data_IF_112218630181
#
_entry.id   IF_112218630181
#
_cell.length_a   1.000
_cell.length_b   1.000
_cell.length_c   1.000
_cell.angle_alpha   90.00
_cell.angle_beta   90.00
_cell.angle_gamma   90.00
#
_symmetry.space_group_name_H-M   'P 1'
#
loop_
_entity.id
_entity.type
_entity.pdbx_description
1 polymer ?
#
# COMPACT_ATOMS: atom_id res chain seq x y z
N UNK A 1 -34.13 -34.90 -4.36
CA UNK A 1 -32.94 -34.00 -4.59
C UNK A 1 -32.59 -33.53 -2.62
N UNK A 2 -31.87 -33.99 -2.07
CA UNK A 2 -32.17 -34.31 -0.44
C UNK A 2 -31.35 -32.74 -0.73
N UNK A 3 -32.32 -31.95 0.50
CA UNK A 3 -31.97 -30.61 0.42
C UNK A 3 -30.58 -30.87 1.38
N UNK A 4 -29.50 -30.04 1.22
CA UNK A 4 -28.34 -29.70 2.27
C UNK A 4 -28.86 -29.12 3.44
N UNK A 5 -28.45 -29.07 4.24
CA UNK A 5 -28.76 -28.84 5.48
C UNK A 5 -28.82 -27.33 5.64
N UNK A 6 -28.06 -27.06 4.81
CA UNK A 6 -27.39 -25.38 4.86
C UNK A 6 -28.39 -24.12 4.13
N UNK A 7 -28.94 -23.78 4.58
CA UNK A 7 -29.47 -22.50 3.51
C UNK A 7 -28.75 -21.86 2.87
N UNK A 8 -28.20 -21.84 1.32
CA UNK A 8 -27.11 -21.24 0.94
C UNK A 8 -27.88 -19.41 0.72
N UNK A 9 -28.82 -19.23 0.55
CA UNK A 9 -29.45 -18.43 0.29
C UNK A 9 -29.80 -17.34 1.52
N UNK A 10 -29.57 -17.48 2.58
CA UNK A 10 -29.24 -16.82 3.75
C UNK A 10 -27.67 -15.76 3.95
N UNK A 11 -28.08 -14.79 3.92
CA UNK A 11 -26.95 -13.76 3.85
C UNK A 11 -25.38 -14.02 4.60
N UNK A 12 -25.84 -14.29 5.89
CA UNK A 12 -25.37 -14.80 6.73
C UNK A 12 -24.58 -16.32 6.51
N UNK A 13 -25.24 -16.92 6.12
CA UNK A 13 -24.08 -18.25 5.75
C UNK A 13 -23.65 -18.04 4.61
N UNK A 14 -23.84 -16.94 3.77
CA UNK A 14 -23.15 -16.77 2.13
C UNK A 14 -21.98 -15.88 2.91
N UNK A 15 -21.89 -15.19 3.80
CA UNK A 15 -20.72 -14.14 4.48
C UNK A 15 -19.70 -15.18 4.96
N UNK A 16 -20.47 -16.26 6.05
CA UNK A 16 -19.77 -17.61 6.66
C UNK A 16 -18.95 -17.89 5.39
N UNK A 17 -19.47 -18.69 4.75
CA UNK A 17 -18.87 -19.46 3.44
C UNK A 17 -17.82 -18.91 2.70
N UNK A 18 -18.01 -17.48 2.68
CA UNK A 18 -17.37 -16.37 1.73
C UNK A 18 -15.72 -16.22 2.71
N UNK A 19 -16.15 -16.04 4.07
CA UNK A 19 -14.88 -15.96 5.26
C UNK A 19 -14.25 -17.21 5.31
N UNK A 20 -15.04 -18.54 5.27
CA UNK A 20 -14.53 -19.60 4.91
C UNK A 20 -13.12 -19.81 4.19
N UNK A 21 -13.92 -20.27 2.59
CA UNK A 21 -13.30 -19.73 1.38
C UNK A 21 -11.94 -18.51 1.49
N UNK A 22 -12.04 -17.82 2.09
CA UNK A 22 -10.76 -16.92 2.01
C UNK A 22 -9.51 -16.94 3.04
N UNK A 23 -10.13 -17.82 4.24
CA UNK A 23 -9.26 -18.32 5.50
C UNK A 23 -9.14 -19.37 5.22
N UNK A 24 -9.08 -20.11 3.93
CA UNK A 24 -8.45 -20.85 3.40
C UNK A 24 -7.75 -20.71 1.90
N UNK A 25 -7.84 -19.87 1.33
CA UNK A 25 -7.27 -19.52 -0.20
C UNK A 25 -6.15 -18.21 0.24
N UNK A 26 -6.64 -17.22 0.69
CA UNK A 26 -5.67 -16.52 1.27
C UNK A 26 -3.77 -16.80 1.92
N UNK A 27 -3.92 -17.94 2.86
CA UNK A 27 -2.81 -18.21 3.78
C UNK A 27 -2.26 -19.01 2.23
N UNK A 28 -2.78 -20.34 1.52
CA UNK A 28 -2.51 -21.21 0.86
C UNK A 28 -1.89 -20.26 -0.72
N UNK A 29 -2.65 -18.79 -1.36
CA UNK A 29 -1.87 -18.30 -2.28
C UNK A 29 -0.89 -17.71 -1.88
N UNK A 30 -0.56 -17.31 -0.32
CA UNK A 30 0.36 -16.43 0.05
C UNK A 30 1.61 -17.78 0.45
N UNK A 31 1.65 -18.62 0.57
CA UNK A 31 2.38 -20.08 0.67
C UNK A 31 3.22 -20.04 -0.99
N UNK A 32 2.22 -20.63 -1.81
CA UNK A 32 2.72 -20.59 -3.05
C UNK A 32 3.46 -19.59 -3.59
N UNK A 33 2.79 -18.18 -3.50
CA UNK A 33 3.75 -17.32 -3.88
C UNK A 33 5.09 -17.05 -3.07
N UNK A 34 5.33 -17.68 -1.94
CA UNK A 34 6.72 -17.24 -1.04
C UNK A 34 7.32 -18.45 -1.71
N UNK A 35 6.61 -19.57 -1.89
CA UNK A 35 7.13 -20.94 -2.33
C UNK A 35 8.40 -20.83 -4.01
N UNK A 36 7.28 -20.12 -4.73
CA UNK A 36 7.70 -19.95 -6.13
C UNK A 36 9.10 -18.89 -6.13
N UNK A 37 8.50 -17.59 -5.43
CA UNK A 37 9.76 -16.71 -5.40
C UNK A 37 10.93 -17.29 -4.95
N UNK A 38 10.98 -18.34 -3.89
CA UNK A 38 12.08 -18.48 -2.93
C UNK A 38 12.47 -19.71 -3.93
N UNK A 39 11.92 -20.79 -4.46
CA UNK A 39 12.51 -21.68 -5.65
C UNK A 39 13.30 -20.82 -6.85
N UNK A 40 12.65 -19.90 -7.37
CA UNK A 40 13.21 -19.23 -8.80
C UNK A 40 14.05 -18.19 -7.72
N UNK A 41 14.33 -17.66 -6.90
CA UNK A 41 15.60 -17.04 -6.30
C UNK A 41 17.02 -17.52 -5.74
N UNK A 42 17.01 -19.13 -5.18
CA UNK A 42 17.33 -19.48 -4.66
C UNK A 42 18.28 -20.72 -4.91
N UNK A 43 16.73 -21.73 -5.65
CA UNK A 43 17.26 -22.63 -6.24
C UNK A 43 17.52 -23.13 -7.36
N UNK A 44 16.86 -22.15 -8.40
CA UNK A 44 17.31 -22.28 -9.70
C UNK A 44 18.74 -21.54 -9.69
N UNK A 45 19.32 -21.99 -10.52
CA UNK A 45 20.26 -21.21 -11.63
C UNK A 45 20.45 -21.20 -12.85
N UNK A 46 20.27 -19.93 -13.84
CA UNK A 46 20.59 -18.07 -12.44
C UNK A 46 18.66 -18.06 -12.19
N UNK A 47 19.48 -17.60 -10.98
CA UNK A 47 17.99 -17.03 -9.88
C UNK A 47 17.48 -15.47 -10.44
N UNK A 48 16.24 -15.13 -9.60
CA UNK A 48 15.48 -13.89 -10.46
C UNK A 48 16.61 -12.92 -9.59
N UNK A 49 18.05 -12.64 -8.89
CA UNK A 49 18.55 -11.66 -8.89
C UNK A 49 20.00 -11.63 -10.03
N UNK A 50 20.24 -12.86 -10.28
CA UNK A 50 21.01 -13.23 -11.47
C UNK A 50 21.08 -12.70 -12.59
N UNK A 51 19.10 -12.98 -13.07
CA UNK A 51 18.77 -12.19 -14.18
C UNK A 51 19.24 -10.88 -14.13
N UNK A 52 18.51 -10.41 -13.01
CA UNK A 52 18.58 -9.32 -13.21
C UNK A 52 19.98 -8.19 -13.04
N UNK A 53 21.01 -9.01 -13.04
CA UNK A 53 22.64 -8.53 -13.25
C UNK A 53 22.83 -8.56 -14.61
N UNK A 54 22.23 -9.66 -15.16
CA UNK A 54 22.16 -9.76 -16.71
C UNK A 54 21.59 -8.36 -17.48
N UNK A 55 20.78 -7.79 -17.31
CA UNK A 55 20.04 -7.16 -17.65
C UNK A 55 20.01 -5.68 -16.82
N UNK A 56 21.06 -4.95 -16.87
CA UNK A 56 21.10 -4.03 -15.88
C UNK A 56 20.46 -2.67 -16.73
N UNK A 57 19.92 -1.84 -15.82
CA UNK A 57 19.06 -1.04 -16.60
C UNK A 57 18.86 0.58 -15.70
N UNK A 58 19.05 2.00 -16.14
CA UNK A 58 19.06 2.96 -15.92
C UNK A 58 18.27 3.18 -14.12
N UNK A 59 17.26 2.58 -14.17
CA UNK A 59 16.78 2.74 -12.60
C UNK A 59 16.62 1.04 -11.81
N UNK A 60 17.65 0.15 -12.21
CA UNK A 60 18.14 -1.26 -11.92
C UNK A 60 17.80 -0.65 -10.50
N UNK A 61 17.56 -1.80 -9.00
CA UNK A 61 17.78 -1.56 -7.57
C UNK A 61 18.93 -2.53 -7.29
N UNK A 62 19.24 -2.34 -6.08
CA UNK A 62 20.45 -3.77 -5.70
C UNK A 62 19.24 -4.88 -5.14
N UNK A 63 19.63 -5.89 -5.68
CA UNK A 63 18.69 -7.30 -5.70
C UNK A 63 18.32 -7.41 -4.34
N UNK A 64 19.73 -7.28 -3.20
CA UNK A 64 19.65 -7.74 -2.10
C UNK A 64 18.60 -6.97 -1.24
N UNK A 65 18.60 -5.28 -1.49
CA UNK A 65 17.81 -4.50 -0.80
C UNK A 65 16.15 -4.83 -1.04
N UNK A 66 15.73 -4.89 -2.54
CA UNK A 66 14.27 -5.70 -3.32
C UNK A 66 14.23 -7.26 -2.18
N UNK A 67 14.90 -7.98 -2.40
CA UNK A 67 14.90 -9.39 -1.45
C UNK A 67 14.47 -9.01 -0.10
N UNK A 68 15.05 -8.13 0.72
CA UNK A 68 14.70 -7.64 1.85
C UNK A 68 13.06 -7.11 2.41
N UNK A 69 12.76 -6.12 0.78
CA UNK A 69 11.51 -5.66 0.89
C UNK A 69 10.45 -6.61 0.94
N UNK A 70 10.85 -8.02 -0.16
CA UNK A 70 9.88 -8.37 -0.32
C UNK A 70 9.65 -9.60 0.84
N UNK A 71 10.51 -9.70 1.85
CA UNK A 71 10.34 -10.37 3.13
C UNK A 71 9.76 -9.62 3.73
N UNK A 72 9.75 -8.73 3.87
CA UNK A 72 9.03 -7.76 4.95
C UNK A 72 7.80 -7.70 4.13
N UNK A 73 7.09 -7.57 3.10
CA UNK A 73 5.72 -8.10 2.21
C UNK A 73 5.11 -9.45 2.96
N UNK A 74 5.87 -10.49 2.42
CA UNK A 74 5.49 -11.94 3.44
C UNK A 74 5.16 -11.96 4.50
N UNK A 75 5.94 -11.29 5.52
CA UNK A 75 6.43 -10.76 7.42
C UNK A 75 4.31 -9.97 7.31
N UNK A 76 4.26 -9.27 6.78
CA UNK A 76 3.09 -8.71 6.76
C UNK A 76 2.30 -9.11 6.26
N UNK A 77 2.19 -10.37 5.21
CA UNK A 77 0.78 -11.00 4.65
C UNK A 77 0.52 -12.17 5.12
N UNK A 78 2.25 -13.01 6.45
CA UNK A 78 1.79 -14.26 7.21
C UNK A 78 1.00 -13.17 8.24
N UNK A 79 1.18 -11.80 9.00
CA UNK A 79 0.29 -10.99 9.98
C UNK A 79 -1.08 -10.93 9.67
N UNK A 80 -0.87 -10.69 8.18
CA UNK A 80 -2.80 -10.63 8.03
C UNK A 80 -3.26 -11.57 7.90
N UNK A 81 -2.92 -12.93 7.44
CA UNK A 81 -3.66 -14.34 7.20
C UNK A 81 -3.47 -14.81 9.07
N UNK A 82 -2.61 -14.43 10.15
CA UNK A 82 -2.92 -14.31 11.61
C UNK A 82 -4.22 -13.46 12.33
N UNK A 83 -4.10 -12.46 11.33
CA UNK A 83 -5.33 -11.65 11.64
C UNK A 83 -6.92 -12.07 11.07
N UNK A 84 -6.75 -12.82 9.92
CA UNK A 84 -8.06 -13.48 9.45
C UNK A 84 -8.88 -14.47 10.20
N UNK A 85 -8.04 -15.48 10.82
CA UNK A 85 -8.05 -16.58 11.93
C UNK A 85 -8.21 -15.58 13.05
N UNK A 86 -7.74 -14.67 14.09
CA UNK A 86 -7.80 -14.37 15.26
C UNK A 86 -9.07 -13.24 14.96
N UNK A 87 -9.22 -12.89 14.07
CA UNK A 87 -10.13 -11.62 14.01
C UNK A 87 -11.44 -11.90 14.85
N UNK A 88 -11.88 -11.34 15.73
CA UNK A 88 -13.34 -11.34 16.68
C UNK A 88 -14.33 -10.63 15.75
N UNK A 89 -13.88 -9.55 16.56
CA UNK A 89 -14.37 -7.79 15.80
C UNK A 89 -14.94 -8.28 14.32
N UNK A 90 -16.82 -8.00 13.96
CA UNK A 90 -17.13 -8.14 12.38
C UNK A 90 -16.77 -6.97 11.74
N UNK A 91 -16.41 -5.72 12.49
CA UNK A 91 -15.86 -4.73 11.21
C UNK A 91 -14.59 -5.16 10.63
N UNK A 92 -13.55 -5.81 11.55
CA UNK A 92 -12.26 -6.27 11.23
C UNK A 92 -12.57 -7.67 10.25
N UNK A 93 -13.08 -8.04 10.19
CA UNK A 93 -13.94 -9.54 9.17
C UNK A 93 -14.44 -8.62 8.03
N UNK A 94 -14.83 -7.21 8.18
CA UNK A 94 -15.53 -6.82 7.05
C UNK A 94 -14.63 -6.39 6.14
N UNK A 95 -13.27 -5.22 6.99
CA UNK A 95 -12.65 -4.96 6.15
C UNK A 95 -11.48 -6.12 5.80
N UNK A 96 -11.13 -7.17 6.07
CA UNK A 96 -10.54 -8.55 5.56
C UNK A 96 -11.45 -8.97 4.40
N UNK A 97 -12.87 -9.21 4.36
CA UNK A 97 -13.39 -10.23 3.72
C UNK A 97 -13.26 -8.79 2.32
N UNK A 98 -14.22 -8.02 2.86
CA UNK A 98 -14.84 -7.25 1.40
C UNK A 98 -13.92 -6.15 1.05
N UNK A 99 -12.97 -5.88 1.78
CA UNK A 99 -11.48 -4.72 1.45
C UNK A 99 -10.64 -5.34 0.58
N UNK A 100 -9.78 -6.83 1.10
CA UNK A 100 -8.91 -6.76 0.55
C UNK A 100 -8.61 -8.44 -0.04
N UNK A 101 -9.98 -9.34 0.59
CA UNK A 101 -9.32 -10.86 0.05
C UNK A 101 -9.58 -11.29 -0.80
N UNK A 102 -9.68 -11.35 -1.68
CA UNK A 102 -10.17 -11.57 -3.02
C UNK A 102 -8.61 -10.95 -4.46
N UNK A 103 -8.67 -9.41 -4.13
CA UNK A 103 -7.67 -8.95 -4.71
C UNK A 103 -6.04 -9.27 -4.17
N UNK A 104 -6.24 -8.96 -3.22
CA UNK A 104 -4.65 -10.08 -2.62
C UNK A 104 -4.46 -11.64 -2.67
N UNK A 105 -5.52 -12.34 -2.74
CA UNK A 105 -5.32 -13.48 -2.83
C UNK A 105 -4.78 -13.24 -4.60
N UNK A 106 -4.97 -12.85 -5.57
CA UNK A 106 -5.17 -12.68 -7.19
C UNK A 106 -3.72 -12.10 -7.36
N UNK A 107 -3.45 -10.93 -6.66
CA UNK A 107 -1.76 -10.59 -6.39
C UNK A 107 -0.71 -11.77 -6.06
N UNK A 108 -0.87 -12.44 -5.23
CA UNK A 108 0.01 -13.37 -4.83
C UNK A 108 0.03 -14.24 -5.64
N UNK A 109 -0.77 -14.38 -6.57
CA UNK A 109 -0.68 -16.02 -7.97
C UNK A 109 -0.14 -15.40 -8.65
N UNK A 110 -0.19 -13.91 -9.05
CA UNK A 110 0.10 -13.00 -10.29
C UNK A 110 1.81 -12.98 -10.00
N UNK A 111 1.93 -12.46 -8.55
CA UNK A 111 2.88 -12.40 -8.23
C UNK A 111 4.22 -13.62 -8.52
N UNK A 112 3.75 -14.42 -8.22
CA UNK A 112 3.88 -15.99 -8.44
C UNK A 112 4.48 -15.97 -9.69
N UNK A 113 3.29 -16.19 -10.52
CA UNK A 113 3.80 -15.88 -12.20
C UNK A 113 4.51 -14.79 -12.64
N UNK A 114 4.46 -13.73 -12.15
CA UNK A 114 5.51 -12.88 -12.35
C UNK A 114 7.05 -13.39 -12.15
N UNK A 115 7.59 -14.05 -10.72
CA UNK A 115 8.65 -14.69 -10.66
C UNK A 115 9.09 -15.91 -11.70
N UNK A 116 7.87 -16.86 -12.45
CA UNK A 116 8.36 -17.71 -13.12
C UNK A 116 8.27 -17.09 -14.48
N UNK A 117 7.63 -16.28 -15.27
CA UNK A 117 8.03 -15.34 -16.12
C UNK A 117 9.21 -14.71 -16.08
N UNK A 118 9.55 -14.08 -15.39
CA UNK A 118 11.21 -13.37 -15.03
C UNK A 118 12.40 -14.31 -14.96
N UNK A 119 12.02 -15.48 -14.67
CA UNK A 119 13.03 -16.66 -14.45
C UNK A 119 12.95 -16.96 -16.02
N UNK A 120 12.21 -17.36 -16.67
CA UNK A 120 12.54 -17.70 -18.39
C UNK A 120 12.72 -16.53 -19.04
N UNK A 121 13.05 -15.28 -18.91
CA UNK A 121 13.04 -14.21 -19.32
C UNK A 121 12.42 -13.64 -20.77
N UNK A 122 10.93 -14.21 -20.21
CA UNK A 122 9.19 -13.80 -20.85
C UNK A 122 9.42 -12.09 -20.70
N UNK A 123 10.35 -11.27 -20.31
CA UNK A 123 9.77 -9.89 -19.92
C UNK A 123 9.05 -9.44 -20.55
N UNK A 124 8.28 -9.45 -21.80
CA UNK A 124 6.64 -8.85 -21.94
C UNK A 124 5.56 -9.44 -20.97
N UNK A 125 5.78 -10.81 -20.75
CA UNK A 125 4.84 -11.38 -19.86
C UNK A 125 5.01 -11.11 -19.02
N UNK A 126 6.33 -10.86 -18.42
CA UNK A 126 6.41 -10.23 -16.56
C UNK A 126 6.06 -8.80 -16.86
N UNK A 127 6.30 -7.95 -17.58
CA UNK A 127 5.76 -6.60 -17.26
C UNK A 127 4.06 -6.54 -17.86
N UNK A 128 3.02 -7.55 -18.45
CA UNK A 128 1.77 -7.53 -18.26
C UNK A 128 1.67 -8.18 -16.82
N UNK A 129 2.02 -9.07 -16.50
CA UNK A 129 1.95 -9.83 -15.41
C UNK A 129 2.22 -8.52 -13.93
N UNK A 130 3.16 -7.76 -14.03
CA UNK A 130 3.17 -6.47 -13.05
C UNK A 130 2.54 -5.74 -13.03
N UNK A 131 1.83 -5.18 -14.41
CA UNK A 131 0.92 -4.50 -14.98
C UNK A 131 -0.63 -4.62 -14.17
N UNK A 132 -1.12 -6.05 -13.91
CA UNK A 132 -2.18 -6.63 -13.91
C UNK A 132 -1.87 -6.84 -12.06
N UNK A 133 -0.34 -7.16 -11.63
CA UNK A 133 -0.53 -6.61 -10.04
C UNK A 133 -1.09 -5.67 -9.45
N UNK A 134 -0.27 -4.63 -10.49
CA UNK A 134 -0.13 -3.77 -10.06
C UNK A 134 -1.54 -2.62 -9.65
N UNK A 135 -2.86 -2.71 -10.45
CA UNK A 135 -4.07 -2.61 -11.22
C UNK A 135 -5.14 -2.83 -9.84
N UNK A 136 -4.74 -4.32 -9.72
CA UNK A 136 -5.28 -4.85 -8.35
C UNK A 136 -4.87 -4.71 -7.14
N UNK A 137 -3.50 -4.39 -6.66
CA UNK A 137 -3.10 -3.65 -5.35
C UNK A 137 -3.68 -2.24 -5.39
N UNK A 138 -3.36 -1.56 -6.46
CA UNK A 138 -4.37 -0.23 -6.60
C UNK A 138 -5.71 -0.30 -6.03
N UNK A 139 -6.53 -0.91 -6.64
CA UNK A 139 -8.04 -1.72 -6.59
C UNK A 139 -7.87 -1.49 -5.04
N UNK A 140 -7.20 -2.67 -4.38
CA UNK A 140 -7.67 -2.88 -2.99
C UNK A 140 -7.03 -2.44 -2.05
N UNK A 141 -6.40 -1.19 -2.34
CA UNK A 141 -5.99 0.23 -1.59
C UNK A 141 -7.03 1.58 -1.79
N UNK A 142 -7.51 1.30 -2.95
CA UNK A 142 -8.54 2.57 -3.25
C UNK A 142 -9.92 2.03 -2.23
N UNK A 143 -10.52 0.52 -2.34
CA UNK A 143 -11.22 -0.01 -1.69
C UNK A 143 -11.25 0.20 -0.10
N UNK A 144 -10.18 -0.30 0.67
CA UNK A 144 -9.65 0.31 1.73
C UNK A 144 -10.00 1.53 1.98
N UNK A 145 -9.26 2.57 1.14
CA UNK A 145 -9.27 3.68 1.72
C UNK A 145 -10.46 4.84 1.99
N UNK A 146 -11.86 4.19 0.94
CA UNK A 146 -13.18 4.61 0.54
C UNK A 146 -13.92 3.41 1.42
N UNK A 147 -13.99 2.61 1.95
CA UNK A 147 -15.02 1.79 2.05
C UNK A 147 -14.54 1.35 4.09
N UNK A 148 -13.38 1.46 4.05
CA UNK A 148 -12.56 1.08 5.45
C UNK A 148 -11.35 1.54 5.75
N UNK A 149 -11.79 3.06 6.31
CA UNK A 149 -10.80 3.94 5.92
C UNK A 149 -9.61 3.56 7.54
N UNK A 150 -8.42 3.95 7.34
CA UNK A 150 -7.42 3.95 8.32
C UNK A 150 -8.01 4.65 9.27
N UNK A 151 -8.06 4.14 10.56
CA UNK A 151 -8.52 4.52 12.05
C UNK A 151 -7.42 4.46 13.27
N UNK A 152 -7.14 5.04 13.85
CA UNK A 152 -5.96 5.29 15.20
C UNK A 152 -6.48 4.46 16.59
N UNK A 153 -7.94 4.12 16.17
CA UNK A 153 -8.00 3.15 17.18
C UNK A 153 -8.09 1.72 17.05
N UNK A 154 -7.67 1.59 15.63
CA UNK A 154 -7.46 -0.16 15.52
C UNK A 154 -6.10 0.04 14.89
N UNK A 155 -5.48 -0.45 15.61
CA UNK A 155 -3.88 0.01 15.12
C UNK A 155 -3.30 -1.39 14.41
N UNK A 156 -3.82 -2.34 15.05
CA UNK A 156 -3.56 -3.84 14.48
C UNK A 156 -3.98 -3.84 12.69
N UNK A 157 -5.07 -3.41 13.01
CA UNK A 157 -5.60 -3.31 11.21
C UNK A 157 -4.66 -2.66 10.48
N UNK A 158 -4.35 -1.15 11.21
CA UNK A 158 -3.58 -0.09 10.14
C UNK A 158 -2.22 -1.31 9.90
N UNK A 159 -1.37 -2.03 10.62
CA UNK A 159 0.34 -2.37 11.07
C UNK A 159 -0.38 -4.04 9.64
N UNK A 160 -1.42 -4.58 9.99
CA UNK A 160 -1.67 -5.50 9.12
C UNK A 160 -2.61 -6.04 8.61
N UNK A 161 -3.17 -5.05 8.09
CA UNK A 161 -3.85 -4.98 6.81
C UNK A 161 -3.44 -3.50 5.68
N UNK A 162 -3.49 -2.72 6.28
CA UNK A 162 -3.36 -1.58 5.34
C UNK A 162 -1.88 -1.66 5.50
N UNK A 163 -0.81 -1.50 6.10
CA UNK A 163 0.56 -1.46 5.78
C UNK A 163 1.28 -2.53 4.49
N UNK A 164 0.96 -4.14 5.03
CA UNK A 164 1.41 -4.79 4.07
C UNK A 164 0.83 -4.39 2.73
N UNK A 165 -0.32 -4.54 2.41
CA UNK A 165 -1.15 -3.68 0.96
C UNK A 165 -0.46 -2.84 0.38
N UNK A 166 -0.59 -1.95 1.01
CA UNK A 166 0.07 -0.54 0.44
C UNK A 166 1.82 -0.92 0.22
N UNK A 167 2.31 -1.62 1.17
CA UNK A 167 3.78 -1.83 0.77
C UNK A 167 4.18 -2.69 -0.22
N UNK A 168 2.86 -3.79 -0.32
CA UNK A 168 2.94 -4.58 -1.29
C UNK A 168 2.87 -4.04 -2.87
N UNK A 169 1.47 -2.63 -3.16
CA UNK A 169 1.59 -1.78 -4.11
C UNK A 169 2.67 -1.08 -4.45
N UNK A 170 3.19 -0.31 -3.56
CA UNK A 170 4.63 0.33 -3.26
C UNK A 170 5.54 -0.53 -4.54
N UNK A 171 5.68 -1.33 -4.31
CA UNK A 171 7.25 -2.55 -5.15
C UNK A 171 6.75 -2.00 -6.48
N UNK A 172 5.68 -2.60 -6.85
CA UNK A 172 5.71 -2.55 -8.60
C UNK A 172 5.65 -1.48 -9.08
N UNK A 173 4.83 -0.18 -8.24
CA UNK A 173 4.64 1.01 -8.57
C UNK A 173 5.80 1.68 -8.86
N UNK A 174 6.91 1.63 -7.47
CA UNK A 174 7.83 2.67 -7.86
C UNK A 174 8.70 2.21 -8.50
N UNK A 175 9.02 0.90 -8.68
CA UNK A 175 10.60 0.15 -9.29
C UNK A 175 10.15 -1.20 -10.12
N UNK A 176 9.37 -1.65 -9.78
CA UNK A 176 9.41 -3.23 -9.86
C UNK A 176 8.62 -3.27 -11.57
N UNK A 177 7.60 -2.70 -11.76
CA UNK A 177 7.14 -2.22 -13.02
C UNK A 177 7.62 -2.05 -14.24
N UNK A 178 8.31 -0.68 -13.68
CA UNK A 178 9.09 0.31 -14.39
C UNK A 178 10.66 -0.24 -14.72
N UNK A 179 11.13 -0.68 -14.41
CA UNK A 179 12.24 -1.74 -14.59
C UNK A 179 12.07 -2.78 -15.44
N UNK A 180 10.83 -3.83 -15.18
CA UNK A 180 10.87 -4.77 -16.84
C UNK A 180 10.35 -3.92 -17.83
N UNK A 181 9.98 -3.05 -17.70
CA UNK A 181 9.38 -2.36 -19.23
C UNK A 181 10.55 -2.00 -19.30
N UNK A 182 11.94 -1.19 -18.88
CA UNK A 182 12.82 -0.71 -19.82
C UNK A 182 13.65 -2.12 -19.94
N UNK A 183 13.46 -3.01 -19.60
CA UNK A 183 14.17 -4.45 -19.78
C UNK A 183 12.96 -5.12 -21.15
N UNK A 184 12.47 -4.97 -21.43
CA UNK A 184 10.81 -5.34 -22.56
C UNK A 184 11.39 -4.31 -23.28
N UNK A 185 11.56 -3.31 -23.26
CA UNK A 185 12.08 -1.83 -24.29
C UNK A 185 13.15 -2.08 -24.65
N UNK A 186 14.23 -3.11 -24.69
CA UNK A 186 15.54 -2.84 -24.80
C UNK A 186 16.70 -1.87 -24.08
N UNK A 187 16.20 -1.22 -22.95
CA UNK A 187 16.65 -0.12 -22.21
C UNK A 187 17.30 -0.51 -21.42
N UNK A 188 18.45 -1.16 -21.84
CA UNK A 188 19.47 -2.11 -20.62
C UNK A 188 20.99 -1.91 -21.15
N UNK A 189 22.04 -2.05 -20.79
CA UNK A 189 23.43 -2.45 -21.13
C UNK A 189 23.83 -3.80 -21.10
N UNK A 190 25.02 -3.87 -21.84
CA UNK A 190 25.89 -5.20 -21.47
C UNK A 190 26.22 -5.09 -20.13
N UNK A 191 26.23 -5.93 -19.11
CA UNK A 191 27.22 -6.28 -18.09
C UNK A 191 28.56 -5.66 -18.63
N UNK A 192 29.32 -6.50 -19.77
CA UNK A 192 30.58 -6.20 -20.72
C UNK A 192 30.85 -5.13 -20.89
N UNK A 193 29.97 -4.23 -21.13
CA UNK A 193 30.01 -2.90 -21.46
C UNK A 193 29.77 -1.60 -20.58
N UNK A 194 30.07 -1.35 -19.82
CA UNK A 194 29.71 -0.27 -18.54
C UNK A 194 29.50 1.02 -18.56
N UNK A 195 30.40 1.30 -19.95
CA UNK A 195 30.63 2.89 -20.35
C UNK A 195 29.04 3.58 -21.36
N UNK A 196 27.99 2.32 -21.43
CA UNK A 196 26.65 2.82 -22.03
C UNK A 196 25.53 2.89 -20.53
N UNK A 197 26.00 2.66 -19.20
CA UNK A 197 25.32 3.02 -18.21
C UNK A 197 23.79 4.08 -18.07
N UNK A 198 24.78 5.21 -19.11
CA UNK A 198 23.76 6.49 -18.67
C UNK A 198 22.88 6.51 -20.06
N UNK A 199 23.14 5.47 -21.24
CA UNK A 199 21.81 5.63 -21.95
C UNK A 199 19.99 5.42 -21.39
N UNK A 200 19.17 5.93 -21.84
CA UNK A 200 18.02 6.05 -21.52
C UNK A 200 17.92 6.93 -19.92
N UNK A 201 19.08 7.70 -19.69
CA UNK A 201 19.14 8.18 -18.10
C UNK A 201 17.94 9.22 -18.16
N UNK A 202 17.45 10.33 -19.05
CA UNK A 202 16.39 10.60 -19.09
C UNK A 202 14.76 10.11 -18.97
N UNK A 203 14.54 8.95 -19.09
CA UNK A 203 13.61 8.23 -19.15
C UNK A 203 13.49 7.69 -17.82
N UNK A 204 14.74 7.10 -17.53
CA UNK A 204 14.85 6.82 -16.19
C UNK A 204 14.80 7.97 -15.30
N UNK A 205 15.07 9.19 -15.08
CA UNK A 205 15.21 10.41 -14.50
C UNK A 205 13.23 10.93 -14.21
N UNK A 206 12.66 10.74 -15.56
CA UNK A 206 11.27 11.08 -15.15
C UNK A 206 10.08 10.52 -14.77
N UNK A 207 10.66 9.08 -15.20
CA UNK A 207 10.07 8.20 -14.46
C UNK A 207 10.03 8.24 -12.72
N UNK A 208 11.30 7.99 -12.48
CA UNK A 208 11.89 8.19 -10.77
C UNK A 208 11.22 9.30 -10.57
N UNK A 209 11.38 10.64 -10.61
CA UNK A 209 10.85 11.91 -10.68
C UNK A 209 9.34 12.11 -10.54
N UNK A 210 8.55 11.09 -11.38
CA UNK A 210 6.94 11.07 -11.81
C UNK A 210 6.47 10.29 -10.06
N UNK A 211 7.15 9.18 -9.77
CA UNK A 211 6.45 8.22 -9.08
C UNK A 211 6.98 8.57 -7.77
N UNK A 212 8.19 9.51 -7.36
CA UNK A 212 8.76 9.98 -6.15
C UNK A 212 7.95 11.30 -6.06
N UNK A 213 7.17 12.10 -7.48
CA UNK A 213 6.41 13.15 -7.07
C UNK A 213 4.72 12.92 -6.15
N UNK A 214 4.66 12.07 -6.57
CA UNK A 214 3.38 10.68 -6.60
C UNK A 214 3.76 10.82 -4.76
N UNK A 215 4.64 10.30 -4.88
CA UNK A 215 4.40 9.75 -3.12
C UNK A 215 4.93 11.20 -2.21
N UNK A 216 5.35 11.69 -2.77
CA UNK A 216 6.01 12.79 -1.57
C UNK A 216 4.27 13.44 -1.84
N UNK A 217 2.96 13.79 -2.52
CA UNK A 217 2.26 14.01 -2.05
C UNK A 217 1.54 13.50 -1.57
N UNK A 218 1.61 12.06 -1.34
CA UNK A 218 0.66 11.53 -0.21
C UNK A 218 1.27 11.63 0.41
N UNK A 219 2.46 11.10 0.97
CA UNK A 219 3.04 10.93 2.36
C UNK A 219 2.88 12.72 3.02
N UNK A 220 2.75 14.13 2.01
CA UNK A 220 2.84 15.40 2.91
C UNK A 220 1.42 15.26 2.93
N UNK A 221 -0.05 15.10 2.60
CA UNK A 221 -1.09 15.25 2.39
C UNK A 221 -1.93 14.21 3.29
N UNK A 222 -1.26 13.26 3.29
CA UNK A 222 -1.78 11.71 4.41
C UNK A 222 -1.29 11.72 5.40
N UNK A 223 -0.30 12.28 5.51
CA UNK A 223 0.55 11.68 6.53
C UNK A 223 1.15 10.31 6.61
N UNK A 224 1.43 9.51 5.45
CA UNK A 224 1.58 7.92 5.55
C UNK A 224 2.77 7.72 5.54
N UNK A 225 2.97 7.28 7.10
CA UNK A 225 4.49 6.36 7.43
C UNK A 225 4.69 4.99 6.14
N UNK A 226 3.81 4.71 5.94
CA UNK A 226 4.13 3.33 5.64
C UNK A 226 4.68 3.69 3.88
N UNK A 227 4.42 4.56 3.79
CA UNK A 227 4.40 5.50 2.12
C UNK A 227 6.09 5.81 2.26
N UNK A 228 6.11 6.68 3.41
CA UNK A 228 7.32 7.08 3.67
C UNK A 228 8.73 6.11 3.48
N UNK A 229 8.51 5.09 4.05
CA UNK A 229 9.32 4.94 4.93
C UNK A 229 9.73 3.53 3.95
N UNK A 230 8.56 2.81 2.80
CA UNK A 230 8.38 2.52 1.49
C UNK A 230 9.07 2.88 0.56
N UNK A 231 8.77 3.97 0.24
CA UNK A 231 9.11 4.97 -0.96
C UNK A 231 11.21 5.22 -0.74
N UNK A 232 10.96 5.36 0.54
CA UNK A 232 12.78 6.11 0.64
C UNK A 232 13.38 4.78 0.59
N UNK A 233 13.03 3.22 0.94
CA UNK A 233 13.65 2.48 0.76
C UNK A 233 13.89 1.57 -0.36
N UNK A 234 12.76 2.09 -1.17
CA UNK A 234 12.69 1.77 -2.92
C UNK A 234 13.73 2.73 -3.54
N UNK A 235 13.89 4.11 -2.82
CA UNK A 235 15.16 5.33 -3.43
C UNK A 235 16.32 4.46 -3.00
N UNK A 236 17.03 4.04 -1.49
CA UNK A 236 18.24 3.85 -1.12
C UNK A 236 18.37 2.23 -2.04
N UNK A 237 17.45 1.53 -2.32
CA UNK A 237 17.64 0.54 -3.09
C UNK A 237 18.21 0.81 -4.83
N UNK A 238 17.87 1.75 -5.01
CA UNK A 238 18.24 2.68 -6.47
C UNK A 238 19.77 3.21 -6.10
N UNK A 239 20.15 4.30 -5.23
CA UNK A 239 21.02 4.89 -5.69
C UNK A 239 22.47 3.77 -5.08
N UNK A 240 21.83 2.45 -4.33
CA UNK A 240 22.56 1.75 -4.07
C UNK A 240 23.72 0.94 -4.98
N UNK A 241 23.17 0.49 -5.89
CA UNK A 241 23.50 -0.29 -7.18
C UNK A 241 24.70 0.87 -7.74
N UNK A 242 25.81 0.85 -8.36
CA UNK A 242 26.80 1.36 -9.15
C UNK A 242 26.86 0.34 -10.18
N UNK A 243 27.05 0.65 -11.31
CA UNK A 243 26.85 2.30 -11.91
C UNK A 243 26.05 3.08 -11.75
N UNK A 244 25.27 3.98 -11.57
CA UNK A 244 24.30 5.01 -12.03
C UNK A 244 24.72 6.02 -12.57
N UNK A 245 23.46 6.49 -13.60
CA UNK A 245 23.32 7.76 -14.17
C UNK A 245 23.00 8.86 -13.70
N UNK A 246 23.54 10.15 -13.39
CA UNK A 246 23.94 11.34 -12.44
C UNK A 246 22.38 11.73 -12.47
N UNK A 247 21.36 12.15 -13.06
CA UNK A 247 20.34 12.21 -13.52
C UNK A 247 19.28 11.59 -12.40
N UNK A 248 19.34 10.35 -12.28
CA UNK A 248 18.93 9.35 -11.77
C UNK A 248 19.14 9.19 -9.90
N UNK A 249 20.79 9.13 -9.93
CA UNK A 249 21.12 9.17 -9.13
C UNK A 249 20.62 10.64 -7.73
N UNK A 250 20.67 11.30 -8.44
CA UNK A 250 20.47 12.78 -7.74
C UNK A 250 18.77 12.91 -7.63
N UNK A 251 17.65 12.24 -8.56
CA UNK A 251 16.45 12.21 -8.21
C UNK A 251 16.79 11.16 -6.98
N UNK A 252 16.85 10.10 -7.18
CA UNK A 252 16.14 9.08 -6.10
C UNK A 252 17.13 9.61 -4.41
N UNK A 253 18.18 10.11 -4.63
CA UNK A 253 18.98 10.34 -3.23
C UNK A 253 18.02 11.63 -2.52
N UNK A 254 17.98 12.59 -3.59
CA UNK A 254 16.79 13.68 -2.72
C UNK A 254 15.54 13.59 -2.04
N UNK A 255 14.96 12.58 -3.18
CA UNK A 255 13.78 11.42 -2.52
C UNK A 255 13.79 10.89 -0.81
N UNK A 256 14.89 10.22 -1.48
CA UNK A 256 15.21 9.20 0.01
C UNK A 256 15.39 10.44 0.99
N UNK A 257 15.21 11.56 1.16
CA UNK A 257 15.80 12.57 2.48
C UNK A 257 14.26 13.33 2.01
N UNK A 258 13.74 13.66 1.02
CA UNK A 258 12.11 14.77 0.99
C UNK A 258 11.44 13.97 1.79
N UNK A 259 11.08 12.83 1.26
CA UNK A 259 9.80 11.83 1.95
C UNK A 259 9.83 12.10 3.46
N UNK A 260 11.09 11.75 4.41
CA UNK A 260 10.71 11.90 5.86
C UNK A 260 10.90 13.33 6.36
N UNK A 261 11.05 14.31 5.43
CA UNK A 261 11.55 15.92 5.58
C UNK A 261 9.99 16.27 5.63
N UNK A 262 8.94 15.82 4.21
CA UNK A 262 7.75 16.16 4.15
C UNK A 262 6.79 15.75 5.69
N UNK A 263 6.77 14.26 5.73
CA UNK A 263 6.64 13.37 6.75
C UNK A 263 6.76 14.11 7.98
N UNK A 264 7.33 14.86 8.75
CA UNK A 264 7.61 15.54 9.62
C UNK A 264 7.62 17.12 9.59
N UNK A 265 7.58 17.61 8.43
CA UNK A 265 6.65 19.09 8.16
C UNK A 265 4.90 18.78 8.12
N UNK A 266 4.87 18.04 7.66
CA UNK A 266 3.35 17.78 7.69
C UNK A 266 2.75 17.57 9.08
N UNK A 267 3.68 16.78 9.97
CA UNK A 267 2.81 16.70 11.44
C UNK A 267 3.17 17.90 11.90
N UNK A 268 4.52 18.36 12.15
CA UNK A 268 4.38 19.80 12.70
C UNK A 268 3.67 20.80 12.36
N UNK A 269 3.16 21.00 10.88
CA UNK A 269 1.70 22.08 10.49
C UNK A 269 0.86 21.98 11.15
N UNK A 270 0.10 20.12 11.19
CA UNK A 270 -1.00 20.10 11.78
C UNK A 270 -0.96 20.21 13.47
N UNK A 271 0.05 19.69 14.15
CA UNK A 271 0.47 20.06 15.63
C UNK A 271 0.59 21.61 16.11
N UNK A 272 0.76 22.57 14.87
CA UNK A 272 1.00 24.12 15.25
C UNK A 272 -0.16 24.66 14.95
N UNK A 273 -0.47 24.08 13.98
CA UNK A 273 -2.09 24.96 13.43
C UNK A 273 -3.54 24.29 14.80
N UNK A 274 -3.59 22.70 14.85
CA UNK A 274 -4.33 22.50 16.15
C UNK A 274 -3.96 23.30 17.42
N UNK A 275 -2.73 23.92 17.92
CA UNK A 275 -2.57 24.69 19.26
C UNK A 275 -3.69 26.11 18.85
N UNK A 276 -4.10 26.58 17.41
CA UNK A 276 -4.36 27.53 17.12
C UNK A 276 -6.23 27.66 16.96
N UNK A 277 -6.40 26.10 16.99
CA UNK A 277 -8.12 26.23 16.51
C UNK A 277 -8.87 25.82 18.10
N UNK A 278 -7.74 25.62 19.28
CA UNK A 278 -8.58 25.13 20.43
C UNK A 278 -8.46 26.52 21.55
N UNK A 279 -7.73 27.59 20.73
CA UNK A 279 -7.78 28.68 21.55
C UNK A 279 -9.35 29.48 21.69
N UNK A 280 -10.46 29.27 20.70
CA UNK A 280 -11.69 29.98 20.78
C UNK A 280 -12.64 28.88 20.92
N UNK A 281 -12.59 28.06 22.14
CA UNK A 281 -14.01 27.51 22.46
C UNK A 281 -15.12 28.06 22.78
N UNK A 282 -15.92 28.35 21.80
CA UNK A 282 -17.14 29.01 22.37
C UNK A 282 -18.00 28.06 23.78
N UNK A 283 -18.56 28.53 24.52
CA UNK A 283 -19.13 27.62 25.66
C UNK A 283 -20.30 26.52 25.20
N UNK A 284 -20.19 25.24 25.26
CA UNK A 284 -21.42 24.60 25.36
C UNK A 284 -22.66 25.51 25.08
N UNK A 285 -23.64 25.60 24.25
CA UNK A 285 -25.08 26.16 24.24
C UNK A 285 -25.79 25.52 25.26
N UNK A 286 -26.12 25.65 26.50
CA UNK A 286 -27.01 24.92 27.19
C UNK A 286 -28.30 24.43 26.81
N UNK A 287 -28.49 23.80 25.50
CA UNK A 287 -29.63 23.51 24.89
C UNK A 287 -29.89 21.72 25.43
N UNK A 288 -29.39 21.07 25.92
CA UNK A 288 -29.98 19.74 25.72
C UNK A 288 -29.53 19.23 27.88
N UNK A 289 -29.50 19.65 28.63
CA UNK A 289 -29.80 18.82 29.90
C UNK A 289 -31.02 18.67 30.67
N UNK A 290 -31.56 17.82 29.34
CA UNK A 290 -32.85 17.01 30.22
C UNK A 290 -32.77 16.44 31.32
N UNK A 291 -33.11 16.78 32.82
CA UNK A 291 -33.02 16.20 33.97
C UNK A 291 -33.05 16.90 35.02
N UNK A 292 -33.83 17.66 35.95
CA UNK A 292 -33.94 17.89 37.54
C UNK A 292 -34.00 19.11 38.13
N UNK A 293 -35.28 19.73 38.45
CA UNK A 293 -35.69 20.74 38.97
C UNK A 293 -35.08 21.52 39.25
N UNK A 294 -35.47 22.82 39.92
CA UNK A 294 -37.31 23.61 39.34
C UNK A 294 -36.97 25.27 39.27
N UNK A 295 -37.82 25.73 38.85
CA UNK A 295 -38.00 27.21 38.01
C UNK A 295 -37.73 28.36 39.04
N UNK A 296 -36.66 28.99 38.02
CA UNK A 296 -36.12 30.33 38.40
C UNK A 296 -36.83 31.39 37.07
N UNK A 297 -38.25 32.03 37.99
CA UNK A 297 -38.77 32.89 36.84
C UNK A 297 -37.90 34.28 36.62
N UNK A 298 -37.19 33.90 35.35
CA UNK A 298 -36.77 35.39 34.14
C UNK A 298 -37.54 36.48 33.60
N UNK A 299 -37.48 37.68 33.61
CA UNK A 299 -38.95 38.72 33.10
C UNK A 299 -39.63 37.93 31.51
N UNK A 300 -40.87 38.42 31.84
CA UNK A 300 -41.71 37.89 30.65
C UNK A 300 -41.47 38.48 29.51
N UNK A 301 -40.89 38.54 28.18
CA UNK A 301 -40.92 39.19 26.96
C UNK A 301 -42.24 39.21 26.53
N UNK A 302 -42.95 40.48 26.40
CA UNK A 302 -43.97 40.84 26.09
C UNK A 302 -44.25 40.45 24.79
N UNK A 303 -45.81 39.29 24.46
CA UNK A 303 -46.16 38.89 22.94
C UNK A 303 -46.23 40.26 21.97
N UNK A 304 -45.36 40.63 21.04
CA UNK A 304 -45.77 42.01 20.43
C UNK A 304 -47.08 41.74 19.36
N UNK A 305 -47.72 40.42 19.35
CA UNK A 305 -48.79 40.48 19.08
C UNK A 305 -49.89 41.36 19.49
N UNK A 306 -49.62 41.29 21.00
CA UNK A 306 -50.72 41.94 21.60
C UNK A 306 -51.00 43.63 21.39
N UNK A 307 -50.18 44.07 20.60
CA UNK A 307 -50.53 45.53 20.40
C UNK A 307 -50.88 46.01 19.08
N UNK A 308 -50.81 44.86 18.06
CA UNK A 308 -51.69 44.82 17.00
C UNK A 308 -52.71 44.15 16.43
N UNK A 309 -53.91 44.21 16.77
CA UNK A 309 -54.86 43.83 16.65
C UNK A 309 -55.45 43.44 15.21
#
# INVERSE_FOLDING_TARGET
MEAFPLDTNHPAVRDYLSLVRLQVLTPLSLLINMATVMVCSIVINPGLGDIARLYPATIAPEPYMIAIYIVIIYLGQIGYCLLLVLARKPETKNTLVKGVGLPLVFANWVMAGWAVAWLFQAFLVSTVLLGVLLVLLIYANVVLLIYHPPTGQRPFDLALIHAPVRAFMILPLNVLFFYNLFITLGWTWSPGEPQHYARHQWAGMGVMLGVNLLGLAIVAIRRDIVWCVTASWICASIWSLKPKAFPVFITVVIFTVLHPLALIASMLWVRLRGQREGAIALPPDEANAVNGQPAQRGPREVDAEALWG
#
